data_IF_802286184079
#
_entry.id   IF_802286184079
#
_cell.length_a   1.000
_cell.length_b   1.000
_cell.length_c   1.000
_cell.angle_alpha   90.00
_cell.angle_beta   90.00
_cell.angle_gamma   90.00
#
_symmetry.space_group_name_H-M   'P 1'
#
loop_
_entity.id
_entity.type
_entity.pdbx_description
1 polymer ?
#
# COMPACT_ATOMS: atom_id res chain seq x y z
N UNK A 1 -2.87 -1.04 10.89
CA UNK A 1 -3.35 -2.12 9.84
C UNK A 1 -2.33 -2.32 8.81
N UNK A 2 -2.66 -4.13 9.02
CA UNK A 2 -1.69 -4.63 7.69
C UNK A 2 -2.33 -4.77 6.55
N UNK A 3 -0.97 -4.23 5.82
CA UNK A 3 -1.20 -4.61 4.22
C UNK A 3 -0.31 -5.67 3.76
N UNK A 4 -0.38 -6.29 2.41
CA UNK A 4 -0.18 -7.09 1.54
C UNK A 4 0.82 -6.30 0.29
N UNK A 5 1.99 -5.60 0.53
CA UNK A 5 2.52 -4.40 -0.55
C UNK A 5 3.43 -5.50 -1.06
N UNK A 6 3.49 -4.82 -2.94
CA UNK A 6 4.76 -5.31 -3.63
C UNK A 6 5.28 -4.20 -4.22
N UNK A 7 6.60 -3.84 -3.92
CA UNK A 7 6.81 -3.08 -4.97
C UNK A 7 8.07 -3.47 -5.90
N UNK A 8 7.37 -2.97 -7.17
CA UNK A 8 8.30 -3.24 -8.66
C UNK A 8 9.04 -2.20 -8.84
N UNK A 9 10.73 -2.91 -8.73
CA UNK A 9 11.61 -2.33 -9.36
C UNK A 9 12.13 -2.35 -10.60
N UNK A 10 11.60 -1.25 -11.47
CA UNK A 10 11.87 -1.31 -13.08
C UNK A 10 13.45 -1.09 -13.41
N UNK A 11 14.15 -1.53 -13.87
CA UNK A 11 15.24 -2.30 -14.17
C UNK A 11 15.85 -2.16 -15.70
N UNK A 12 15.00 -1.39 -16.45
CA UNK A 12 15.66 -1.46 -17.49
C UNK A 12 16.58 -0.18 -17.65
N UNK A 13 17.17 -0.43 -19.24
CA UNK A 13 18.13 0.42 -19.59
C UNK A 13 18.36 2.26 -19.28
N UNK A 14 17.09 2.38 -19.66
CA UNK A 14 16.87 4.11 -19.18
C UNK A 14 16.90 4.30 -17.88
N UNK A 15 16.77 3.38 -16.82
CA UNK A 15 16.50 3.57 -15.47
C UNK A 15 18.08 3.59 -14.58
N UNK A 16 19.18 3.05 -16.11
CA UNK A 16 20.55 3.24 -15.99
C UNK A 16 21.45 4.60 -16.06
N UNK A 17 20.46 5.66 -16.47
CA UNK A 17 21.22 6.89 -16.73
C UNK A 17 20.85 7.95 -15.64
N UNK A 18 21.62 8.98 -16.01
CA UNK A 18 20.62 10.38 -14.83
C UNK A 18 19.98 11.19 -14.94
N UNK A 19 19.62 10.92 -16.34
CA UNK A 19 18.61 12.10 -16.88
C UNK A 19 17.01 12.51 -16.59
N UNK A 20 17.40 13.79 -16.28
CA UNK A 20 16.02 14.21 -15.28
C UNK A 20 16.58 14.29 -13.55
N UNK A 21 17.54 14.20 -13.22
CA UNK A 21 18.29 13.64 -12.11
C UNK A 21 19.70 14.31 -12.04
N UNK A 22 20.33 14.86 -13.13
CA UNK A 22 21.58 15.07 -13.29
C UNK A 22 22.49 15.07 -11.65
N UNK A 23 21.70 16.30 -11.19
CA UNK A 23 22.16 17.43 -9.82
C UNK A 23 23.07 15.99 -8.80
N UNK A 24 22.11 15.04 -9.02
CA UNK A 24 22.39 13.54 -7.95
C UNK A 24 24.02 12.93 -8.43
N UNK A 25 24.10 13.21 -9.13
CA UNK A 25 25.63 12.26 -9.84
C UNK A 25 25.37 10.83 -9.71
N UNK A 26 24.06 10.14 -9.38
CA UNK A 26 23.74 8.71 -9.77
C UNK A 26 23.10 8.31 -10.50
N UNK A 27 22.75 7.07 -11.10
CA UNK A 27 21.42 6.66 -11.71
C UNK A 27 19.91 6.50 -11.20
N UNK A 28 19.37 6.55 -12.07
CA UNK A 28 18.00 6.34 -11.41
C UNK A 28 17.49 5.46 -10.62
N UNK A 29 18.46 3.84 -11.22
CA UNK A 29 17.94 3.02 -10.38
C UNK A 29 18.93 2.71 -9.34
N UNK A 30 20.15 3.67 -9.10
CA UNK A 30 20.85 3.82 -7.62
C UNK A 30 20.19 4.80 -6.48
N UNK A 31 19.19 5.50 -7.16
CA UNK A 31 17.99 6.92 -6.09
C UNK A 31 16.94 6.14 -5.69
N UNK A 32 16.64 4.77 -6.68
CA UNK A 32 15.53 4.06 -6.69
C UNK A 32 15.75 3.05 -5.39
N UNK A 33 16.87 2.24 -5.51
CA UNK A 33 18.02 1.29 -4.42
C UNK A 33 18.06 2.22 -3.28
N UNK A 34 18.28 2.87 -3.24
CA UNK A 34 18.88 4.16 -1.97
C UNK A 34 17.33 4.49 -1.28
N UNK A 35 16.62 4.91 -2.11
CA UNK A 35 15.36 5.07 -1.31
C UNK A 35 14.92 3.88 -1.05
N UNK A 36 14.53 2.60 -1.86
CA UNK A 36 14.18 1.52 -0.64
C UNK A 36 14.94 0.83 0.50
N UNK A 37 16.01 1.18 0.65
CA UNK A 37 16.80 0.62 1.72
C UNK A 37 17.31 1.49 2.54
N UNK A 38 16.47 2.70 2.23
CA UNK A 38 16.57 3.82 3.20
C UNK A 38 15.15 3.42 3.86
N UNK A 39 14.00 3.17 3.11
CA UNK A 39 12.71 2.96 3.29
C UNK A 39 12.94 1.39 4.68
N UNK A 40 13.78 0.39 4.05
CA UNK A 40 13.40 -0.96 4.74
C UNK A 40 14.32 -0.87 6.44
N UNK A 41 15.40 0.53 5.88
CA UNK A 41 16.11 0.36 7.54
C UNK A 41 15.11 1.66 8.27
N UNK A 42 14.13 2.37 7.73
CA UNK A 42 13.28 2.89 8.85
C UNK A 42 12.18 2.48 9.96
N UNK A 43 12.46 2.85 10.69
CA UNK A 43 11.02 1.90 11.80
C UNK A 43 9.58 2.20 11.79
N UNK A 44 9.48 3.08 11.26
CA UNK A 44 8.15 3.90 11.07
C UNK A 44 7.51 3.33 9.76
N UNK A 45 8.16 2.96 7.95
CA UNK A 45 7.85 2.52 7.22
C UNK A 45 6.54 1.54 7.07
N UNK A 46 6.81 0.62 7.95
CA UNK A 46 5.99 -0.22 7.91
C UNK A 46 5.34 -0.67 8.81
N UNK A 47 3.99 -1.27 9.22
CA UNK A 47 3.52 -1.77 9.87
C UNK A 47 3.66 -3.47 10.40
N UNK A 48 4.38 -3.85 12.03
CA UNK A 48 4.45 -5.34 12.07
C UNK A 48 4.07 -5.84 11.48
N UNK A 49 2.78 -6.71 11.18
CA UNK A 49 2.18 -7.26 10.32
C UNK A 49 1.70 -7.35 9.19
N UNK A 50 2.85 -6.29 8.38
CA UNK A 50 2.85 -5.88 7.24
C UNK A 50 3.18 -6.97 6.65
N UNK A 51 3.16 -7.30 5.21
CA UNK A 51 4.05 -8.31 4.40
C UNK A 51 4.07 -8.20 3.04
N UNK A 52 5.40 -7.99 2.73
CA UNK A 52 5.90 -7.26 2.21
C UNK A 52 7.05 -7.90 0.56
N UNK A 53 6.82 -7.83 -0.80
CA UNK A 53 7.36 -8.22 -1.43
C UNK A 53 8.01 -7.35 -2.49
N UNK A 54 9.70 -7.67 -2.87
CA UNK A 54 9.82 -6.27 -4.25
C UNK A 54 10.40 -7.52 -4.85
N UNK A 55 10.12 -7.06 -6.06
CA UNK A 55 10.52 -7.10 -7.76
C UNK A 55 11.00 -6.67 -8.52
N UNK A 56 11.84 -7.39 -8.83
CA UNK A 56 12.84 -6.31 -10.22
C UNK A 56 12.39 -6.71 -11.65
N UNK A 57 11.96 -5.75 -12.42
CA UNK A 57 11.27 -6.63 -13.75
C UNK A 57 12.27 -5.20 -14.95
N UNK A 58 12.64 -6.28 -15.87
CA UNK A 58 13.33 -5.65 -16.93
C UNK A 58 13.00 -7.13 -18.40
N UNK A 59 13.10 -6.45 -19.53
CA UNK A 59 13.70 -7.33 -20.65
C UNK A 59 14.58 -7.17 -21.36
N UNK A 60 16.10 -7.84 -20.55
CA UNK A 60 17.37 -8.03 -21.53
C UNK A 60 17.88 -8.12 -22.53
N UNK A 61 17.00 -9.72 -22.69
CA UNK A 61 17.66 -10.13 -24.09
C UNK A 61 15.76 -9.82 -24.90
N UNK A 62 16.39 -9.94 -26.09
CA UNK A 62 15.24 -10.08 -27.19
C UNK A 62 13.93 -9.79 -27.13
N UNK A 63 13.60 -8.61 -25.81
CA UNK A 63 12.94 -8.04 -25.36
C UNK A 63 11.28 -8.91 -24.29
N UNK A 64 12.74 -10.37 -24.01
CA UNK A 64 11.82 -11.34 -23.26
C UNK A 64 12.26 -10.65 -21.69
N UNK A 65 10.54 -10.72 -20.92
CA UNK A 65 10.47 -10.10 -20.16
C UNK A 65 10.92 -11.45 -18.77
N UNK A 66 11.24 -10.54 -17.70
CA UNK A 66 12.12 -10.95 -16.77
C UNK A 66 11.16 -10.12 -15.49
N UNK A 67 11.07 -11.18 -14.44
CA UNK A 67 10.52 -10.30 -13.13
C UNK A 67 11.22 -11.25 -12.26
N UNK A 68 11.93 -10.83 -11.31
CA UNK A 68 12.85 -11.48 -10.65
C UNK A 68 12.31 -10.84 -9.05
N UNK A 69 11.78 -11.89 -7.77
CA UNK A 69 11.70 -11.68 -6.67
C UNK A 69 13.20 -11.40 -5.82
N UNK A 70 13.22 -10.46 -5.62
CA UNK A 70 14.31 -9.82 -4.80
C UNK A 70 13.91 -10.17 -3.31
N UNK A 71 12.71 -10.00 -2.60
CA UNK A 71 11.93 -10.22 -1.38
C UNK A 71 10.51 -10.95 -1.37
N UNK A 72 11.00 -12.14 -0.66
CA UNK A 72 9.26 -12.41 -0.41
C UNK A 72 8.82 -12.66 0.63
N UNK A 73 8.02 -12.14 0.62
CA UNK A 73 6.98 -12.31 2.10
C UNK A 73 7.12 -12.03 3.39
N UNK A 74 8.13 -11.22 3.65
CA UNK A 74 9.04 -10.60 5.10
C UNK A 74 7.72 -9.87 5.41
N UNK A 75 7.81 -9.92 6.84
CA UNK A 75 6.89 -9.30 7.61
C UNK A 75 7.35 -8.15 8.11
N UNK A 76 6.80 -6.95 8.14
CA UNK A 76 7.39 -5.55 8.36
C UNK A 76 8.08 -5.63 9.86
N UNK A 77 7.95 -6.37 11.00
CA UNK A 77 8.48 -6.55 12.16
C UNK A 77 9.60 -7.06 12.00
N UNK A 78 10.27 -7.77 10.75
CA UNK A 78 11.27 -8.41 10.69
C UNK A 78 11.97 -7.71 9.11
N UNK A 79 11.44 -6.14 8.73
CA UNK A 79 12.00 -5.57 7.71
C UNK A 79 13.59 -4.72 8.32
N UNK A 80 13.50 -4.53 9.50
CA UNK A 80 14.65 -3.95 10.34
C UNK A 80 15.33 -4.98 10.39
N UNK A 81 15.59 -6.29 10.91
CA UNK A 81 16.39 -7.13 11.68
C UNK A 81 16.88 -8.15 10.49
N UNK A 82 17.73 -9.41 10.72
CA UNK A 82 18.92 -9.60 9.83
C UNK A 82 18.42 -10.21 9.08
N UNK A 83 17.01 -10.54 8.59
CA UNK A 83 16.19 -11.06 7.31
C UNK A 83 16.61 -10.06 6.12
N UNK A 84 16.42 -8.76 6.57
CA UNK A 84 16.99 -7.68 5.47
C UNK A 84 17.99 -7.95 4.88
N UNK A 85 19.05 -8.04 6.03
CA UNK A 85 20.38 -8.46 4.86
C UNK A 85 20.48 -8.80 3.64
N UNK A 86 19.79 -10.19 3.32
CA UNK A 86 19.81 -10.94 2.38
C UNK A 86 19.10 -10.15 1.35
N UNK A 87 17.84 -9.33 1.80
CA UNK A 87 16.69 -8.34 0.94
C UNK A 87 17.87 -7.06 0.44
N UNK A 88 18.45 -6.60 1.27
CA UNK A 88 19.36 -5.45 1.23
C UNK A 88 20.42 -5.79 0.46
N UNK A 89 20.97 -6.75 0.17
CA UNK A 89 21.75 -7.40 -0.66
C UNK A 89 21.28 -7.63 -2.11
N UNK A 90 20.07 -8.42 -2.15
CA UNK A 90 19.44 -8.63 -3.39
C UNK A 90 19.55 -7.29 -3.84
N UNK A 91 18.77 -6.25 -3.35
CA UNK A 91 18.15 -4.71 -3.68
C UNK A 91 19.43 -4.02 -4.11
N UNK A 92 20.90 -4.17 -3.51
CA UNK A 92 22.13 -3.71 -3.91
C UNK A 92 22.74 -4.29 -5.06
N UNK A 93 22.44 -5.60 -5.58
CA UNK A 93 23.03 -6.76 -6.67
C UNK A 93 21.95 -6.14 -8.30
N UNK A 94 21.11 -5.48 -8.03
CA UNK A 94 20.40 -4.84 -9.59
C UNK A 94 20.92 -4.40 -10.33
N UNK A 95 21.09 -4.75 -11.42
CA UNK A 95 21.52 -3.89 -12.71
C UNK A 95 20.59 -3.29 -13.77
N UNK A 96 20.63 -2.12 -14.37
CA UNK A 96 20.03 -1.68 -15.32
C UNK A 96 19.79 -2.13 -16.48
N UNK A 97 19.41 -3.07 -17.42
CA UNK A 97 19.15 -3.08 -18.21
C UNK A 97 17.93 -3.95 -19.24
N UNK A 98 17.82 -3.94 -20.65
CA UNK A 98 17.20 -4.00 -21.20
C UNK A 98 15.62 -2.78 -21.30
N UNK A 99 14.29 -3.48 -22.02
CA UNK A 99 13.40 -2.21 -21.64
C UNK A 99 12.56 -2.78 -20.59
N UNK A 100 11.21 -2.02 -20.52
CA UNK A 100 10.10 -1.89 -19.26
C UNK A 100 9.29 -2.67 -19.40
N UNK A 101 8.73 -4.32 -19.26
CA UNK A 101 7.86 -5.60 -18.81
C UNK A 101 6.68 -4.76 -17.97
N UNK A 102 6.42 -3.86 -18.24
CA UNK A 102 5.45 -3.47 -16.55
C UNK A 102 4.19 -4.63 -16.62
N UNK A 103 3.84 -4.68 -17.77
CA UNK A 103 2.25 -5.86 -17.68
C UNK A 103 2.53 -7.20 -17.28
N UNK A 104 4.02 -7.40 -17.54
CA UNK A 104 4.41 -9.11 -17.12
C UNK A 104 4.43 -9.02 -15.39
N UNK A 105 5.16 -7.28 -14.65
CA UNK A 105 5.56 -7.39 -13.53
C UNK A 105 4.22 -7.42 -12.91
N UNK A 106 3.10 -6.66 -13.28
CA UNK A 106 1.95 -6.47 -12.47
C UNK A 106 0.99 -7.69 -12.25
N UNK A 107 0.99 -8.48 -13.70
CA UNK A 107 0.53 -10.14 -13.44
C UNK A 107 0.94 -10.45 -12.62
N UNK A 108 2.39 -10.91 -12.60
CA UNK A 108 2.99 -11.21 -11.22
C UNK A 108 2.75 -10.92 -10.14
N UNK A 109 3.08 -9.48 -9.98
CA UNK A 109 2.34 -9.06 -8.00
C UNK A 109 0.91 -9.39 -7.89
N UNK A 110 -0.25 -9.06 -9.35
CA UNK A 110 -1.22 -9.76 -8.71
C UNK A 110 -1.56 -10.96 -8.23
N UNK A 111 -0.26 -11.93 -9.05
CA UNK A 111 -1.10 -13.32 -8.41
C UNK A 111 -0.52 -13.62 -6.56
N UNK A 112 0.55 -12.37 -6.50
CA UNK A 112 1.13 -12.56 -4.87
C UNK A 112 -0.29 -12.02 -4.19
N UNK A 113 -1.17 -11.18 -4.50
CA UNK A 113 -2.27 -10.22 -4.26
C UNK A 113 -3.50 -11.45 -3.83
N UNK A 114 -3.86 -12.63 -4.52
CA UNK A 114 -4.93 -13.24 -4.70
C UNK A 114 -5.14 -13.72 -3.44
N UNK A 115 -4.95 -13.78 -2.16
CA UNK A 115 -4.74 -14.08 -1.09
C UNK A 115 -6.37 -13.43 -0.09
N UNK A 116 -7.25 -13.86 0.19
CA UNK A 116 -7.83 -12.84 1.69
C UNK A 116 -8.62 -11.43 0.67
N UNK A 117 -9.95 -11.41 0.02
CA UNK A 117 -10.42 -10.00 -0.17
C UNK A 117 -10.69 -9.55 0.72
N UNK A 118 -10.65 -9.61 2.12
CA UNK A 118 -10.42 -8.30 3.63
C UNK A 118 -9.04 -7.99 3.61
N UNK A 119 -7.97 -8.66 3.27
CA UNK A 119 -6.86 -7.65 3.24
C UNK A 119 -6.84 -6.56 2.64
N UNK A 120 -6.06 -5.43 2.94
CA UNK A 120 -5.53 -4.51 2.03
C UNK A 120 -4.10 -4.91 1.21
N UNK A 121 -4.48 -4.24 -0.09
CA UNK A 121 -3.25 -4.44 -0.90
C UNK A 121 -3.03 -3.62 -1.51
N UNK A 122 -1.55 -3.49 -1.96
CA UNK A 122 -0.90 -2.44 -2.54
C UNK A 122 0.08 -2.99 -3.20
N UNK A 123 0.45 -2.15 -4.74
CA UNK A 123 1.33 -2.65 -5.69
C UNK A 123 2.06 -1.01 -5.62
N UNK A 124 2.97 -0.81 -5.41
CA UNK A 124 3.74 0.26 -5.65
C UNK A 124 4.79 0.27 -6.79
N UNK A 125 4.85 1.07 -8.13
CA UNK A 125 5.64 1.14 -9.14
C UNK A 125 6.79 1.71 -9.11
N UNK A 126 8.27 1.74 -9.39
CA UNK A 126 9.04 2.30 -9.46
C UNK A 126 9.83 2.29 -11.00
N UNK A 127 9.62 3.66 -11.54
CA UNK A 127 9.64 3.71 -12.84
C UNK A 127 10.55 4.82 -13.57
N UNK A 128 10.82 5.52 -14.92
CA UNK A 128 11.23 6.60 -14.90
C UNK A 128 10.28 6.94 -16.50
N UNK A 129 9.59 6.16 -16.90
CA UNK A 129 8.11 6.46 -17.39
C UNK A 129 7.89 5.57 -18.87
N UNK A 130 8.57 4.52 -18.88
CA UNK A 130 8.36 4.43 -20.68
C UNK A 130 8.21 2.72 -20.76
N UNK A 131 7.06 2.07 -20.81
CA UNK A 131 6.51 0.94 -21.31
C UNK A 131 6.59 0.68 -22.33
N UNK A 132 7.66 0.45 -23.35
CA UNK A 132 8.14 0.01 -24.46
C UNK A 132 8.02 -1.10 -24.89
N UNK A 133 7.90 -2.16 -24.45
CA UNK A 133 8.26 -3.72 -24.67
C UNK A 133 6.54 -4.41 -24.13
N UNK A 134 5.99 -4.71 -25.01
CA UNK A 134 4.51 -5.79 -24.47
C UNK A 134 3.52 -5.01 -24.67
N UNK A 135 2.68 -6.04 -23.31
CA UNK A 135 1.30 -5.62 -22.91
C UNK A 135 1.06 -4.10 -21.93
N UNK A 136 -0.01 -3.76 -22.33
CA UNK A 136 -0.37 -2.45 -21.72
C UNK A 136 -0.67 -2.74 -20.32
N UNK A 137 -0.05 -1.91 -19.88
CA UNK A 137 -0.16 -1.99 -17.90
C UNK A 137 -1.52 -1.64 -17.28
N UNK A 138 -2.23 -0.51 -18.42
CA UNK A 138 -3.84 -0.42 -18.19
C UNK A 138 -4.75 -1.76 -18.37
N UNK A 139 -4.32 -2.36 -19.04
CA UNK A 139 -5.11 -4.13 -19.14
C UNK A 139 -5.92 -4.85 -17.86
N UNK A 140 -4.61 -4.30 -16.83
CA UNK A 140 -4.79 -5.08 -15.37
C UNK A 140 -5.55 -4.27 -14.01
N UNK A 141 -5.85 -2.53 -14.77
CA UNK A 141 -7.03 -2.43 -14.15
C UNK A 141 -8.27 -3.41 -13.20
N UNK A 142 -8.80 -3.64 -14.34
CA UNK A 142 -9.78 -4.64 -13.91
C UNK A 142 -9.47 -6.06 -12.52
N UNK A 143 -8.52 -6.24 -13.24
CA UNK A 143 -7.91 -7.40 -12.26
C UNK A 143 -7.46 -6.42 -10.78
N UNK A 144 -6.77 -5.63 -11.12
CA UNK A 144 -6.58 -4.53 -9.75
C UNK A 144 -7.71 -4.59 -8.83
N UNK A 145 -8.61 -4.15 -9.48
CA UNK A 145 -9.68 -3.38 -9.08
C UNK A 145 -10.85 -5.16 -8.36
N UNK A 146 -11.11 -5.82 -9.17
CA UNK A 146 -11.57 -7.07 -8.76
C UNK A 146 -10.64 -7.81 -7.44
N UNK A 147 -9.34 -7.96 -7.11
CA UNK A 147 -8.53 -8.45 -6.37
C UNK A 147 -8.73 -7.38 -4.82
N UNK A 148 -9.10 -5.53 -4.86
CA UNK A 148 -8.74 -4.59 -4.16
C UNK A 148 -7.62 -4.19 -4.02
N UNK A 149 -6.76 -4.10 -5.10
CA UNK A 149 -5.64 -3.67 -4.78
C UNK A 149 -5.07 -2.58 -5.39
N UNK A 150 -4.42 -1.70 -4.77
CA UNK A 150 -4.37 0.05 -5.28
C UNK A 150 -3.05 -0.07 -5.64
N UNK A 151 -2.61 0.65 -6.41
CA UNK A 151 -1.77 0.70 -7.62
C UNK A 151 -0.56 2.21 -7.40
N UNK A 152 -0.54 2.37 -7.00
CA UNK A 152 0.23 3.50 -6.65
C UNK A 152 1.96 3.43 -7.54
N UNK A 153 1.99 4.68 -8.23
CA UNK A 153 3.86 4.88 -8.94
C UNK A 153 4.57 6.08 -8.93
N UNK A 154 5.62 5.36 -8.60
CA UNK A 154 6.39 6.37 -8.42
C UNK A 154 7.64 6.75 -9.76
N UNK A 155 7.26 7.73 -10.46
CA UNK A 155 8.43 8.17 -11.36
C UNK A 155 9.21 9.14 -10.97
N UNK A 156 10.52 8.03 -11.29
CA UNK A 156 11.56 8.78 -11.19
C UNK A 156 12.61 10.01 -12.46
N UNK A 157 12.81 11.09 -11.91
CA UNK A 157 13.22 12.39 -13.28
C UNK A 157 12.27 12.70 -14.28
N UNK A 158 12.94 13.42 -14.44
CA UNK A 158 11.56 14.57 -15.93
C UNK A 158 11.05 13.94 -16.71
N UNK A 159 11.13 12.80 -17.06
CA UNK A 159 11.24 12.20 -18.16
C UNK A 159 9.88 11.16 -17.48
N UNK A 160 9.71 10.97 -16.45
CA UNK A 160 8.94 10.16 -15.75
C UNK A 160 7.54 10.81 -15.69
N UNK A 161 6.35 10.45 -15.71
CA UNK A 161 4.90 10.97 -16.40
C UNK A 161 4.51 11.21 -17.84
N UNK A 162 4.12 9.60 -18.13
CA UNK A 162 3.18 9.41 -19.03
C UNK A 162 1.20 9.78 -18.18
N UNK A 163 0.61 10.45 -19.29
CA UNK A 163 -0.96 10.05 -18.57
C UNK A 163 -1.17 8.59 -18.65
N UNK A 164 -0.82 7.35 -19.31
CA UNK A 164 -1.04 6.62 -19.32
C UNK A 164 -0.66 5.67 -17.79
N UNK A 165 0.66 6.52 -17.09
CA UNK A 165 0.85 5.67 -15.61
C UNK A 165 0.04 6.82 -14.84
N UNK A 166 -0.15 8.09 -14.49
CA UNK A 166 -1.15 8.43 -13.84
C UNK A 166 -2.39 8.30 -14.03
N UNK A 167 -3.02 7.44 -15.27
CA UNK A 167 -4.27 7.56 -15.44
C UNK A 167 -4.48 5.36 -14.43
N UNK A 168 -3.51 4.40 -14.97
CA UNK A 168 -3.15 3.63 -14.16
C UNK A 168 -3.47 3.63 -12.76
N UNK A 169 -2.44 4.67 -12.10
CA UNK A 169 -2.83 4.61 -10.62
C UNK A 169 -4.12 5.50 -10.04
N UNK A 170 -4.62 6.33 -10.75
CA UNK A 170 -5.90 7.19 -10.88
C UNK A 170 -6.93 5.79 -10.60
N UNK A 171 -7.28 5.19 -11.49
CA UNK A 171 -8.19 3.98 -12.36
C UNK A 171 -8.16 2.95 -11.05
N UNK A 172 -6.53 2.57 -10.24
CA UNK A 172 -6.97 1.86 -9.37
C UNK A 172 -7.27 2.31 -7.51
N UNK A 173 -7.24 3.93 -7.89
CA UNK A 173 -7.33 4.47 -6.68
C UNK A 173 -6.22 4.74 -5.84
N UNK A 174 -4.87 4.53 -6.80
CA UNK A 174 -3.86 4.90 -6.22
C UNK A 174 -3.18 6.62 -6.47
N UNK A 175 -1.84 6.54 -6.35
CA UNK A 175 -1.29 7.71 -6.39
C UNK A 175 -0.06 7.78 -7.57
N UNK A 176 -0.19 8.74 -8.39
CA UNK A 176 1.37 8.86 -9.58
C UNK A 176 2.54 10.41 -8.69
N UNK A 177 3.40 9.86 -8.07
CA UNK A 177 4.21 10.92 -7.71
C UNK A 177 5.48 10.97 -8.43
N UNK A 178 5.68 12.13 -8.92
CA UNK A 178 7.14 12.17 -9.73
C UNK A 178 8.11 12.80 -8.69
N UNK A 179 9.12 12.30 -8.59
CA UNK A 179 10.34 12.56 -7.96
C UNK A 179 11.62 13.00 -8.78
N UNK A 180 11.95 14.07 -8.32
CA UNK A 180 12.81 15.27 -9.22
C UNK A 180 14.56 15.22 -8.02
N UNK A 181 14.05 15.25 -6.89
CA UNK A 181 14.88 15.26 -5.76
C UNK A 181 15.43 13.77 -4.67
N UNK A 182 16.17 13.74 -3.94
CA UNK A 182 16.64 12.49 -3.19
C UNK A 182 15.17 12.46 -2.18
N UNK A 183 15.19 13.55 -1.39
CA UNK A 183 13.67 13.87 -1.06
C UNK A 183 12.53 12.98 -1.01
N UNK A 184 12.09 13.44 -2.24
CA UNK A 184 11.26 13.58 -3.41
C UNK A 184 11.01 11.79 -4.09
N UNK A 185 12.14 11.09 -4.09
CA UNK A 185 12.45 9.67 -3.96
C UNK A 185 12.22 9.03 -3.27
N UNK A 186 12.67 9.42 -1.96
CA UNK A 186 12.46 8.50 -0.61
C UNK A 186 11.02 8.70 -0.33
N UNK A 187 9.79 10.22 -0.49
CA UNK A 187 8.90 10.50 -0.14
C UNK A 187 7.82 9.33 -1.35
N UNK A 188 8.46 9.67 -2.70
CA UNK A 188 7.43 8.64 -3.50
C UNK A 188 7.43 7.26 -3.14
N UNK A 189 9.07 6.73 -3.32
CA UNK A 189 8.35 5.46 -2.65
C UNK A 189 7.95 4.77 -1.47
N UNK A 190 7.80 5.81 -0.39
CA UNK A 190 6.94 5.24 0.85
C UNK A 190 5.59 5.11 0.74
N UNK A 191 5.04 3.69 1.25
CA UNK A 191 3.31 4.07 1.09
C UNK A 191 2.56 4.60 1.67
N UNK A 192 1.91 5.31 1.31
CA UNK A 192 1.03 5.64 1.62
C UNK A 192 -0.76 5.68 2.15
N UNK A 193 -0.46 5.56 3.67
CA UNK A 193 -1.78 4.91 4.34
C UNK A 193 -2.70 5.55 4.43
N UNK A 194 -3.95 5.35 4.53
CA UNK A 194 -5.20 6.79 4.91
C UNK A 194 -5.04 7.16 6.16
N UNK A 195 -5.22 8.50 6.28
CA UNK A 195 -5.01 9.81 7.18
C UNK A 195 -6.40 9.85 8.15
N UNK A 196 -6.16 9.67 8.82
CA UNK A 196 -7.47 10.22 9.89
C UNK A 196 -7.76 11.54 10.20
N UNK A 197 -8.18 12.02 8.99
CA UNK A 197 -8.13 13.86 9.06
C UNK A 197 -9.76 13.53 8.64
N UNK A 198 -10.47 12.80 8.55
CA UNK A 198 -11.90 12.31 8.69
C UNK A 198 -12.28 12.49 9.51
N UNK A 199 -14.06 13.31 9.74
CA UNK A 199 -14.28 13.18 10.78
C UNK A 199 -14.77 11.89 11.87
N UNK A 200 -14.93 10.88 11.01
CA UNK A 200 -14.74 9.51 11.82
C UNK A 200 -13.60 9.61 12.07
N UNK A 201 -12.59 9.49 11.59
CA UNK A 201 -10.94 9.45 11.79
C UNK A 201 -11.09 10.12 12.96
N UNK A 202 -11.13 11.50 13.10
CA UNK A 202 -10.48 12.19 14.34
C UNK A 202 -11.61 11.42 15.70
N UNK A 203 -12.95 11.21 15.40
CA UNK A 203 -13.28 10.65 16.36
C UNK A 203 -12.90 9.18 16.74
N UNK A 204 -12.58 7.99 15.80
CA UNK A 204 -11.78 6.84 16.38
C UNK A 204 -10.05 7.22 17.01
N UNK A 205 -9.47 8.35 16.28
CA UNK A 205 -8.42 8.66 17.10
C UNK A 205 -8.48 9.11 18.63
N UNK A 206 -9.39 9.85 19.03
CA UNK A 206 -9.92 10.49 20.23
C UNK A 206 -10.22 9.15 21.01
N UNK A 207 -10.57 8.33 20.90
CA UNK A 207 -11.37 6.85 21.29
C UNK A 207 -9.74 6.34 21.67
N UNK A 208 -9.01 6.27 20.77
CA UNK A 208 -7.76 5.42 20.50
C UNK A 208 -6.83 6.41 22.07
N UNK A 209 -6.93 7.55 21.99
CA UNK A 209 -5.83 8.51 22.57
C UNK A 209 -6.36 8.26 24.18
N UNK A 210 -7.68 7.94 24.48
CA UNK A 210 -8.45 7.70 26.00
C UNK A 210 -8.16 6.58 26.38
N UNK A 211 -8.38 5.60 25.43
CA UNK A 211 -7.49 4.05 25.98
C UNK A 211 -6.20 4.40 26.13
N UNK A 212 -5.49 4.32 25.24
CA UNK A 212 -3.92 4.70 25.59
C UNK A 212 -3.69 5.28 26.69
N UNK A 213 -4.06 6.34 26.88
CA UNK A 213 -3.69 6.65 28.51
C UNK A 213 -4.44 6.32 29.06
N UNK A 214 -5.29 5.60 29.00
CA UNK A 214 -5.96 4.35 30.62
C UNK A 214 -4.93 3.73 30.73
N UNK A 215 -4.45 2.52 29.61
CA UNK A 215 -3.09 1.45 29.47
C UNK A 215 -2.46 1.81 30.62
N UNK A 216 -1.79 3.30 30.02
CA UNK A 216 -0.82 3.92 30.35
C UNK A 216 -0.77 4.02 32.15
N UNK A 217 -1.56 4.65 32.35
CA UNK A 217 -1.97 5.00 33.90
C UNK A 217 -2.39 3.70 34.90
N UNK A 218 -2.90 2.55 34.15
CA UNK A 218 -3.04 1.30 34.82
C UNK A 218 -1.44 0.46 34.95
N UNK A 219 -0.36 0.71 33.82
CA UNK A 219 0.81 0.46 33.97
C UNK A 219 1.79 1.12 34.92
N UNK A 220 1.02 2.44 35.14
CA UNK A 220 1.96 3.47 35.90
C UNK A 220 1.54 2.33 37.35
N UNK A 221 -0.04 2.81 37.56
CA UNK A 221 -0.30 1.91 39.16
C UNK A 221 0.30 0.72 39.53
N UNK A 222 0.37 -0.17 38.43
CA UNK A 222 0.39 -1.57 38.56
C UNK A 222 2.16 -1.68 38.78
N UNK A 223 3.05 -0.97 38.20
CA UNK A 223 4.79 -0.50 38.58
C UNK A 223 4.59 0.03 40.19
N UNK A 224 3.76 1.31 40.67
CA UNK A 224 3.73 1.71 42.06
C UNK A 224 3.51 0.54 42.96
N UNK A 225 2.16 -0.16 42.56
CA UNK A 225 2.26 -0.95 43.76
C UNK A 225 3.16 -2.15 43.92
N UNK A 226 3.75 -2.33 42.63
CA UNK A 226 4.75 -3.36 42.89
C UNK A 226 6.09 -3.04 43.70
N UNK A 227 6.45 -1.37 43.51
CA UNK A 227 7.26 -0.68 44.23
C UNK A 227 7.37 -0.50 45.67
N UNK A 228 5.95 -0.50 45.98
CA UNK A 228 5.63 -0.68 47.39
C UNK A 228 4.85 1.21 47.60
N UNK A 229 4.97 1.61 46.16
CA UNK A 229 4.95 3.37 46.36
C UNK A 229 3.47 4.01 46.78
N UNK A 230 2.32 2.96 46.94
CA UNK A 230 1.22 3.01 47.26
C UNK A 230 0.61 1.79 47.51
N UNK A 231 -0.32 2.07 48.99
CA UNK A 231 -1.11 1.09 49.81
C UNK A 231 -2.03 0.35 48.97
N UNK A 232 -2.68 -1.36 49.14
CA UNK A 232 -3.85 -2.28 48.89
C UNK A 232 -4.90 -1.18 48.55
N UNK A 233 -5.20 -0.60 50.31
CA UNK A 233 -6.76 0.43 49.63
C UNK A 233 -6.58 1.20 48.65
N UNK A 234 -5.66 2.15 48.15
CA UNK A 234 -5.62 2.61 47.48
C UNK A 234 -5.59 2.39 45.79
N UNK A 235 -4.78 1.28 46.18
CA UNK A 235 -4.39 0.86 44.80
C UNK A 235 -5.57 0.14 44.02
N UNK A 236 -6.31 -0.95 45.17
CA UNK A 236 -7.81 -1.41 45.02
C UNK A 236 -8.33 0.04 43.76
N UNK A 237 -8.60 0.76 44.82
CA UNK A 237 -9.98 1.80 44.31
C UNK A 237 -9.20 2.66 43.28
N UNK A 238 -8.32 2.88 42.86
CA UNK A 238 -8.01 3.74 41.48
C UNK A 238 -7.90 2.61 40.62
N UNK A 239 -7.69 1.37 40.61
CA UNK A 239 -7.96 0.10 39.64
C UNK A 239 -9.40 -0.54 39.33
N UNK A 240 -10.47 0.03 40.65
CA UNK A 240 -11.83 0.06 40.19
C UNK A 240 -12.41 1.42 39.26
N UNK A 241 -11.61 2.65 39.43
CA UNK A 241 -12.27 3.19 38.67
C UNK A 241 -11.87 3.03 37.54
N UNK A 242 -10.60 2.97 37.28
CA UNK A 242 -10.12 2.57 36.15
C UNK A 242 -10.83 1.61 35.03
N UNK A 243 -11.35 0.64 35.67
CA UNK A 243 -12.21 -0.38 35.27
C UNK A 243 -13.79 0.25 34.95
N UNK A 244 -14.18 0.82 36.08
CA UNK A 244 -15.17 1.32 35.55
C UNK A 244 -15.06 2.68 34.21
N UNK A 245 -14.01 3.32 33.79
CA UNK A 245 -13.53 4.28 32.88
C UNK A 245 -13.94 3.25 31.59
N UNK A 246 -13.19 2.20 31.50
CA UNK A 246 -12.98 1.24 30.45
C UNK A 246 -14.14 0.57 30.02
N UNK A 247 -14.93 0.01 31.02
CA UNK A 247 -16.39 0.03 31.14
C UNK A 247 -17.27 0.87 30.17
N UNK A 248 -17.11 2.40 30.11
CA UNK A 248 -17.49 3.26 30.11
C UNK A 248 -17.35 3.66 28.26
N UNK A 249 -16.23 3.04 27.76
CA UNK A 249 -16.00 3.38 26.47
C UNK A 249 -16.48 2.25 26.01
N UNK A 250 -16.29 0.85 26.29
CA UNK A 250 -17.28 -0.24 25.27
C UNK A 250 -18.09 0.02 24.70
N UNK A 251 -19.15 0.33 24.90
CA UNK A 251 -20.34 1.26 24.07
C UNK A 251 -20.39 1.58 23.11
N UNK A 252 -19.25 2.81 23.34
CA UNK A 252 -18.85 3.75 22.61
C UNK A 252 -18.06 3.22 21.19
N UNK A 253 -16.78 2.36 21.55
CA UNK A 253 -16.29 1.41 21.03
C UNK A 253 -17.04 0.52 19.89
N UNK A 254 -18.00 -0.03 20.22
CA UNK A 254 -18.72 -1.07 19.85
C UNK A 254 -19.97 -0.19 18.73
N UNK A 255 -20.03 0.68 19.12
CA UNK A 255 -21.10 1.32 18.15
C UNK A 255 -20.23 1.81 17.33
N UNK A 256 -19.27 2.47 17.49
CA UNK A 256 -18.31 2.66 16.04
C UNK A 256 -18.14 2.09 14.74
N UNK A 257 -17.56 1.13 15.82
CA UNK A 257 -17.14 -1.00 15.14
C UNK A 257 -18.60 -1.26 14.32
N UNK A 258 -19.80 -1.36 14.65
CA UNK A 258 -21.03 -1.44 14.35
C UNK A 258 -21.45 -0.51 13.26
N UNK A 259 -21.37 1.02 13.25
CA UNK A 259 -21.19 1.90 11.99
C UNK A 259 -20.27 1.27 11.43
N UNK A 260 -19.19 1.44 11.41
CA UNK A 260 -18.10 1.33 10.04
C UNK A 260 -18.64 0.18 9.37
N UNK A 261 -18.83 -0.88 10.19
CA UNK A 261 -19.23 -2.36 9.60
C UNK A 261 -19.92 -2.57 8.57
N UNK A 262 -21.37 -1.52 9.13
CA UNK A 262 -22.66 -1.27 8.31
C UNK A 262 -22.47 -0.57 6.94
N UNK A 263 -21.38 0.79 6.91
CA UNK A 263 -21.31 1.29 6.40
C UNK A 263 -19.96 0.45 5.05
N UNK A 264 -19.06 -0.03 5.16
CA UNK A 264 -18.66 -1.35 4.69
C UNK A 264 -18.89 -2.20 4.27
N UNK A 265 -20.31 -2.46 4.30
CA UNK A 265 -21.11 -3.31 3.85
C UNK A 265 -22.04 -3.10 2.35
N UNK A 266 -22.46 -1.75 3.02
CA UNK A 266 -23.09 -0.96 1.98
C UNK A 266 -22.26 -0.48 0.58
N UNK A 267 -20.73 0.06 1.02
CA UNK A 267 -20.09 0.08 -0.53
C UNK A 267 -19.79 -0.90 -1.09
N UNK A 268 -19.96 -2.28 0.05
CA UNK A 268 -19.32 -3.59 -0.97
C UNK A 268 -20.26 -4.16 -1.80
N UNK A 269 -21.58 -3.48 -1.61
CA UNK A 269 -22.81 -3.86 -2.14
C UNK A 269 -22.94 -2.42 -3.56
N UNK A 270 -22.79 -1.81 -3.33
CA UNK A 270 -22.35 -0.71 -4.27
C UNK A 270 -21.51 -0.77 -5.08
N UNK A 271 -19.99 -1.64 -4.96
CA UNK A 271 -19.03 -2.44 -5.88
C UNK A 271 -19.45 -2.72 -7.04
N UNK A 272 -20.66 -3.54 -6.69
CA UNK A 272 -20.95 -4.83 -7.11
C UNK A 272 -21.46 -4.70 -9.02
N UNK A 273 -22.49 -3.36 -9.04
CA UNK A 273 -22.64 -3.14 -10.39
C UNK A 273 -21.90 -2.59 -11.35
N UNK A 274 -20.64 -1.56 -10.76
CA UNK A 274 -19.36 -1.20 -11.93
C UNK A 274 -18.78 -2.25 -12.19
N UNK A 275 -18.33 -3.38 -10.89
CA UNK A 275 -17.89 -4.72 -11.09
C UNK A 275 -18.29 -5.68 -11.74
N UNK A 276 -19.71 -5.80 -12.23
CA UNK A 276 -20.49 -6.37 -13.69
C UNK A 276 -20.46 -6.24 -14.81
N UNK A 277 -20.46 -4.36 -14.83
CA UNK A 277 -19.67 -3.82 -15.63
C UNK A 277 -18.84 -3.75 -16.63
N UNK A 278 -17.41 -3.96 -15.92
CA UNK A 278 -16.13 -3.90 -16.28
C UNK A 278 -16.30 -5.64 -16.68
N UNK A 279 -16.39 -6.44 -15.69
CA UNK A 279 -16.35 -7.85 -16.24
C UNK A 279 -16.52 -8.28 -17.52
N UNK A 280 -17.94 -7.62 -17.81
CA UNK A 280 -18.34 -8.36 -18.93
C UNK A 280 -17.66 -7.90 -20.21
N UNK A 281 -17.15 -6.06 -20.36
CA UNK A 281 -16.42 -5.88 -21.02
C UNK A 281 -15.06 -6.28 -21.23
N UNK A 282 -14.41 -7.27 -20.06
CA UNK A 282 -13.65 -8.21 -19.80
C UNK A 282 -13.34 -8.86 -21.27
N UNK A 283 -14.61 -9.56 -20.23
CA UNK A 283 -15.09 -10.80 -21.45
C UNK A 283 -15.03 -10.80 -22.28
N UNK A 284 -15.53 -9.88 -23.42
CA UNK A 284 -15.74 -8.81 -24.26
C UNK A 284 -14.81 -8.76 -25.08
N UNK A 285 -13.64 -8.46 -24.58
CA UNK A 285 -12.05 -7.95 -25.13
C UNK A 285 -11.62 -9.26 -25.21
N UNK A 286 -11.38 -10.25 -24.08
CA UNK A 286 -10.94 -12.07 -24.28
C UNK A 286 -11.24 -12.39 -25.37
N UNK A 287 -12.43 -11.94 -26.02
CA UNK A 287 -13.16 -12.88 -26.68
C UNK A 287 -12.76 -11.96 -28.34
N UNK A 288 -11.71 -10.91 -28.67
CA UNK A 288 -11.44 -10.41 -29.68
C UNK A 288 -12.99 -9.45 -29.89
N UNK A 289 -14.30 -8.92 -28.99
CA UNK A 289 -15.08 -8.67 -29.92
C UNK A 289 -14.95 -6.94 -30.06
N UNK A 290 -14.16 -6.60 -28.99
CA UNK A 290 -13.54 -5.07 -28.93
C UNK A 290 -12.37 -5.03 -29.18
N UNK A 291 -11.98 -4.10 -29.29
CA UNK A 291 -10.64 -4.04 -29.45
C UNK A 291 -9.58 -3.21 -28.32
N UNK A 292 -8.94 -2.74 -27.85
CA UNK A 292 -7.89 -2.47 -26.49
C UNK A 292 -8.32 -0.85 -26.34
N UNK A 293 -8.64 -0.16 -27.43
CA UNK A 293 -8.90 1.46 -27.39
C UNK A 293 -10.20 1.13 -26.63
N UNK A 294 -11.63 0.79 -27.43
CA UNK A 294 -12.75 0.85 -26.81
C UNK A 294 -13.17 -0.12 -25.89
N UNK A 295 -12.08 -1.30 -24.93
CA UNK A 295 -12.13 -1.23 -23.89
C UNK A 295 -11.80 -0.60 -22.73
N UNK A 296 -10.38 0.27 -22.94
CA UNK A 296 -9.82 1.34 -22.00
C UNK A 296 -10.84 2.81 -21.89
N UNK A 297 -11.10 2.91 -22.85
CA UNK A 297 -12.36 3.86 -22.85
C UNK A 297 -14.04 3.28 -22.45
N UNK A 298 -14.49 2.69 -22.74
CA UNK A 298 -15.99 2.02 -22.55
C UNK A 298 -15.32 1.92 -20.93
N UNK A 299 -14.64 0.99 -20.48
CA UNK A 299 -14.10 0.90 -18.70
C UNK A 299 -14.20 1.68 -17.93
N UNK A 300 -13.33 2.95 -18.84
CA UNK A 300 -12.91 4.47 -17.76
C UNK A 300 -13.94 4.54 -16.58
N UNK A 301 -15.11 5.14 -17.01
CA UNK A 301 -15.92 5.62 -16.28
C UNK A 301 -16.09 4.51 -14.55
N UNK A 302 -16.29 3.48 -15.07
CA UNK A 302 -16.75 2.24 -14.32
C UNK A 302 -15.69 1.82 -13.82
N UNK A 303 -14.32 1.89 -14.03
CA UNK A 303 -13.09 1.97 -12.94
C UNK A 303 -12.76 3.22 -12.26
N UNK A 304 -13.34 4.39 -12.49
CA UNK A 304 -13.04 5.49 -11.31
C UNK A 304 -13.57 5.32 -10.21
N UNK A 305 -15.06 4.81 -10.80
CA UNK A 305 -16.05 4.60 -9.46
C UNK A 305 -15.86 3.61 -8.70
N UNK A 306 -15.40 2.42 -8.99
CA UNK A 306 -14.49 1.36 -8.73
C UNK A 306 -13.20 1.53 -7.41
N UNK A 307 -12.51 2.57 -7.85
CA UNK A 307 -11.42 2.60 -7.47
C UNK A 307 -12.10 4.13 -6.33
N UNK A 308 -13.07 4.79 -6.57
CA UNK A 308 -13.31 5.65 -5.37
C UNK A 308 -13.98 4.73 -4.42
N UNK A 309 -14.50 3.80 -5.13
CA UNK A 309 -15.56 2.89 -3.87
C UNK A 309 -14.54 2.17 -2.89
N UNK A 310 -13.95 1.71 -3.66
CA UNK A 310 -12.51 0.77 -2.59
C UNK A 310 -11.66 1.81 -1.68
N UNK A 311 -11.32 2.63 -2.47
CA UNK A 311 -10.90 3.93 -1.39
C UNK A 311 -11.81 4.13 0.33
N UNK A 312 -12.74 4.24 -0.09
CA UNK A 312 -13.85 4.77 0.87
C UNK A 312 -13.81 3.36 1.84
N UNK A 313 -13.76 1.98 1.08
CA UNK A 313 -13.54 0.56 1.98
C UNK A 313 -12.67 0.82 2.85
N UNK A 314 -11.38 1.05 1.90
CA UNK A 314 -9.95 1.06 2.94
C UNK A 314 -9.69 1.50 3.53
N UNK A 315 -10.04 3.18 3.40
CA UNK A 315 -10.02 4.07 4.93
C UNK A 315 -11.22 3.94 5.54
N UNK A 316 -12.52 3.37 5.46
CA UNK A 316 -12.90 2.85 6.81
C UNK A 316 -12.71 1.46 7.32
N UNK A 317 -11.65 0.96 6.82
CA UNK A 317 -10.95 -1.00 7.23
C UNK A 317 -9.99 -0.03 7.87
N UNK A 318 -9.82 0.53 7.42
CA UNK A 318 -7.92 1.46 8.58
C UNK A 318 -8.24 1.93 9.85
N UNK A 319 -9.65 2.52 9.64
CA UNK A 319 -10.51 3.20 10.79
C UNK A 319 -10.85 2.21 12.00
N UNK A 320 -11.93 1.09 11.15
CA UNK A 320 -11.92 -0.20 11.73
C UNK A 320 -11.03 -0.95 12.49
N UNK A 321 -9.94 -1.55 11.50
CA UNK A 321 -8.71 -2.08 12.18
C UNK A 321 -7.83 -1.52 13.51
N UNK A 322 -7.99 0.33 13.31
CA UNK A 322 -7.41 1.47 14.51
C UNK A 322 -8.25 1.05 15.72
N UNK A 323 -9.30 0.59 15.69
CA UNK A 323 -10.20 0.63 16.98
C UNK A 323 -9.54 -0.13 18.03
N UNK A 324 -9.45 0.42 19.24
CA UNK A 324 -8.91 -0.76 20.41
C UNK A 324 -9.37 -1.73 20.66
N UNK A 325 -8.97 -3.08 20.81
CA UNK A 325 -9.67 -4.26 21.42
C UNK A 325 -9.75 -3.97 23.04
N UNK A 326 -11.04 -4.05 23.47
CA UNK A 326 -11.00 -3.77 24.37
C UNK A 326 -11.43 -4.95 24.98
#
# INVERSE_FOLDING_TARGET
>A
MAYKLAYLVDCSGSMGNSEGIEWSGISKLELAKDSLIRLFRAADSFEPADTIWVLAFRAPYLNRPEVEMLVEGVRGSKVASSSSASALAALESIEAAGGTPMGKALAEALKLMDSDIRQNKGILVITDGFSRIEEDPRLYIHEALLKRVRIDIAGIGKTAGTEELASLAEKTGGHFRKALSLEEAYAAVRWQRPSFSSPDGLAVHQLLGEVLSMREELASLERSFGDKSIDNPEYSERKKEMAKRIKALTPQINAVRDRLSREIAGLIAERQVPLISMTSLKAAFERGQIGRKIYLERTSDAAKTLAEVNRRIEAKQHLLDSLPSI
#
